data_IF_575596097682
#
_entry.id   IF_575596097682
#
_cell.length_a   1.000
_cell.length_b   1.000
_cell.length_c   1.000
_cell.angle_alpha   90.00
_cell.angle_beta   90.00
_cell.angle_gamma   90.00
#
_symmetry.space_group_name_H-M   'P 1'
#
loop_
_entity.id
_entity.type
_entity.pdbx_description
1 polymer ?
#
# COMPACT_ATOMS: atom_id res chain seq x y z
N UNK A 1 1.56 13.82 -0.22
CA UNK A 1 2.04 12.39 0.12
C UNK A 1 1.29 11.93 1.54
N UNK A 2 0.90 10.60 1.07
CA UNK A 2 0.48 10.02 1.77
C UNK A 2 0.93 8.72 2.14
N UNK A 3 1.31 8.01 3.47
CA UNK A 3 2.01 6.86 3.64
C UNK A 3 1.24 5.89 4.87
N UNK A 4 0.89 4.73 4.71
CA UNK A 4 0.29 4.42 6.04
C UNK A 4 0.41 3.09 5.82
N UNK A 5 0.43 2.22 7.07
CA UNK A 5 0.89 0.97 6.77
C UNK A 5 -0.25 0.18 6.68
N UNK A 6 -0.87 -0.69 5.95
CA UNK A 6 -1.62 -1.86 5.59
C UNK A 6 -1.69 -3.09 5.71
N UNK A 7 -2.52 -4.27 5.43
CA UNK A 7 -2.61 -5.52 5.18
C UNK A 7 -2.98 -5.28 3.87
N UNK A 8 -1.79 -5.69 2.76
CA UNK A 8 -1.94 -5.34 1.63
C UNK A 8 -2.90 -5.74 0.83
N UNK A 9 -3.49 -7.06 1.26
CA UNK A 9 -4.96 -7.34 0.14
C UNK A 9 -6.10 -6.16 0.23
N UNK A 10 -5.47 -5.54 1.09
CA UNK A 10 -7.04 -4.32 1.15
C UNK A 10 -6.79 -3.28 0.20
N UNK A 11 -5.96 -3.11 -0.31
CA UNK A 11 -5.72 -1.76 -1.06
C UNK A 11 -6.18 -2.13 -2.73
N UNK A 12 -6.02 -3.26 -3.00
CA UNK A 12 -6.97 -3.85 -4.36
C UNK A 12 -8.52 -3.92 -3.97
N UNK A 13 -8.78 -3.21 -2.88
CA UNK A 13 -10.44 -3.60 -3.37
C UNK A 13 -11.13 -2.44 -4.10
N UNK A 14 -12.13 -2.87 -5.01
CA UNK A 14 -12.44 -1.92 -5.71
C UNK A 14 -13.07 -0.72 -5.02
N UNK A 15 -13.41 -0.46 -4.27
CA UNK A 15 -13.80 0.73 -3.28
C UNK A 15 -12.74 1.28 -2.90
N UNK A 16 -11.86 0.99 -2.57
CA UNK A 16 -10.59 1.47 -2.57
C UNK A 16 -9.93 2.15 -3.61
N UNK A 17 -9.27 1.34 -4.69
CA UNK A 17 -9.17 2.08 -5.41
C UNK A 17 -10.03 3.48 -6.22
N UNK A 18 -11.00 3.13 -6.39
CA UNK A 18 -12.18 3.74 -6.76
C UNK A 18 -12.00 5.21 -5.76
N UNK A 19 -11.68 5.32 -4.47
CA UNK A 19 -11.50 6.47 -3.61
C UNK A 19 -10.52 7.04 -4.01
N UNK A 20 -9.30 6.29 -4.05
CA UNK A 20 -7.65 6.81 -4.10
C UNK A 20 -8.11 7.74 -5.98
N UNK A 21 -8.50 7.48 -6.96
CA UNK A 21 -8.89 7.56 -8.05
C UNK A 21 -10.14 8.77 -8.24
N UNK A 22 -10.71 8.89 -7.15
CA UNK A 22 -11.52 10.07 -7.13
C UNK A 22 -11.25 11.05 -6.89
N UNK A 23 -10.29 11.08 -5.55
CA UNK A 23 -9.83 12.24 -4.78
C UNK A 23 -7.89 12.61 -5.65
N UNK A 24 -7.82 11.91 -6.78
CA UNK A 24 -6.91 12.89 -7.28
C UNK A 24 -5.31 12.03 -6.53
N UNK A 25 -5.02 10.74 -6.25
CA UNK A 25 -4.00 9.92 -5.95
C UNK A 25 -3.77 8.63 -7.05
N UNK A 26 -2.79 8.72 -7.43
CA UNK A 26 -2.14 7.71 -7.57
C UNK A 26 -1.19 6.60 -6.33
N UNK A 27 -1.22 5.23 -6.45
CA UNK A 27 -0.02 4.42 -5.60
C UNK A 27 1.12 4.87 -6.28
N UNK A 28 2.13 5.54 -5.43
CA UNK A 28 3.41 5.40 -5.79
C UNK A 28 4.34 3.99 -5.47
N UNK A 29 3.95 3.62 -4.79
CA UNK A 29 4.83 2.90 -3.78
C UNK A 29 4.09 1.94 -3.15
N UNK A 30 4.62 0.53 -3.22
CA UNK A 30 4.31 -0.61 -1.87
C UNK A 30 5.58 -0.69 -1.60
N UNK A 31 5.79 -0.76 0.25
CA UNK A 31 6.98 -1.47 0.68
C UNK A 31 7.04 -2.71 1.26
N UNK A 32 6.97 -3.84 1.19
CA UNK A 32 6.97 -5.09 2.01
C UNK A 32 7.89 -4.75 2.55
N UNK A 33 7.82 -5.25 3.84
CA UNK A 33 8.73 -5.68 5.08
C UNK A 33 7.94 -6.80 5.74
N UNK A 34 9.08 -7.20 6.83
CA UNK A 34 8.32 -8.29 7.53
C UNK A 34 7.81 -7.70 9.09
N UNK A 35 6.97 -8.40 9.15
CA UNK A 35 5.79 -8.13 10.36
C UNK A 35 6.56 -8.38 11.82
N UNK A 36 6.72 -7.54 12.63
CA UNK A 36 7.29 -8.10 14.20
C UNK A 36 6.87 -9.46 14.10
N UNK A 37 8.43 -9.98 15.29
CA UNK A 37 7.94 -11.48 15.11
C UNK A 37 6.56 -11.41 16.39
N UNK A 38 6.29 -10.66 17.01
CA UNK A 38 5.10 -10.98 17.96
C UNK A 38 3.72 -10.45 16.99
N UNK A 39 4.32 -10.47 15.78
CA UNK A 39 2.87 -10.12 15.54
C UNK A 39 2.01 -11.53 14.95
N UNK A 40 1.06 -11.63 15.06
CA UNK A 40 -0.34 -12.97 14.09
C UNK A 40 0.50 -13.38 13.52
N UNK A 41 0.57 -14.31 13.20
CA UNK A 41 1.46 -14.88 11.63
C UNK A 41 0.23 -15.58 10.89
N UNK A 42 -0.65 -14.74 10.38
CA UNK A 42 -2.13 -14.95 9.69
C UNK A 42 -2.17 -15.59 8.24
N UNK A 43 -0.47 -15.50 8.06
CA UNK A 43 -0.59 -15.73 6.14
C UNK A 43 -0.80 -14.12 5.84
N UNK A 44 -0.84 -13.14 6.28
CA UNK A 44 -0.89 -12.21 5.67
C UNK A 44 0.14 -11.18 5.55
N UNK A 45 0.09 -10.29 4.48
CA UNK A 45 1.38 -9.28 4.34
C UNK A 45 1.18 -8.50 5.02
N UNK A 46 1.59 -7.71 5.54
CA UNK A 46 1.82 -6.15 5.90
C UNK A 46 2.37 -5.08 5.03
N UNK A 47 2.16 -4.13 4.69
CA UNK A 47 3.38 -3.17 4.38
C UNK A 47 2.85 -1.32 4.42
N UNK A 48 3.70 -0.64 3.40
CA UNK A 48 3.33 0.37 3.44
C UNK A 48 3.35 0.58 2.43
N UNK A 49 2.23 1.40 2.11
CA UNK A 49 1.96 2.14 1.00
C UNK A 49 2.31 3.71 0.85
N UNK A 50 2.47 3.74 -0.45
CA UNK A 50 2.85 5.63 -0.63
C UNK A 50 1.76 5.83 -1.54
N UNK A 51 1.22 6.79 -1.19
CA UNK A 51 0.05 7.40 -2.19
C UNK A 51 0.09 8.89 -2.72
N UNK A 52 0.45 9.19 -3.33
CA UNK A 52 0.73 10.75 -3.72
C UNK A 52 -0.39 11.23 -4.75
N UNK A 53 -0.70 12.45 -4.75
CA UNK A 53 -1.78 13.49 -5.55
C UNK A 53 -0.83 13.44 -6.79
N UNK A 54 -1.95 13.25 -7.56
CA UNK A 54 -1.59 13.48 -8.83
C UNK A 54 -0.60 12.36 -9.83
N UNK A 55 -0.54 10.95 -9.39
CA UNK A 55 0.41 10.43 -9.48
C UNK A 55 -0.37 9.67 -10.46
N UNK A 56 0.36 9.73 -12.01
CA UNK A 56 -0.42 8.84 -13.10
C UNK A 56 0.60 8.06 -13.12
N UNK A 57 2.33 7.43 -12.72
CA UNK A 57 3.14 6.65 -13.23
C UNK A 57 2.79 5.22 -12.54
N UNK A 58 3.66 4.52 -12.78
CA UNK A 58 3.76 3.23 -12.14
C UNK A 58 3.74 2.21 -10.72
N UNK A 59 3.30 1.81 -10.93
CA UNK A 59 3.51 1.11 -9.19
C UNK A 59 4.95 0.81 -8.88
N UNK A 60 5.29 1.38 -7.93
CA UNK A 60 7.05 0.75 -7.82
C UNK A 60 6.11 -0.16 -6.25
N UNK A 61 6.96 -1.69 -6.83
CA UNK A 61 7.43 -2.72 -5.53
C UNK A 61 8.59 -2.27 -4.97
N UNK A 62 8.58 -1.82 -4.01
CA UNK A 62 10.05 -2.19 -2.62
C UNK A 62 9.95 -3.16 -1.72
N UNK A 63 10.96 -3.38 -0.87
CA UNK A 63 11.25 -4.60 -0.23
C UNK A 63 12.33 -4.25 1.29
N UNK A 64 11.97 -3.81 2.62
CA UNK A 64 12.62 -3.23 3.34
C UNK A 64 12.91 -4.29 4.07
N UNK A 65 14.78 -4.67 4.44
CA UNK A 65 15.44 -5.91 4.63
C UNK A 65 15.92 -5.13 6.05
#
# INVERSE_FOLDING_TARGET
NICFIIVLQQIWTKKRLRLIRQNDFGIKEICCFDAPANFPQLGIQIGMVHIQRGWDGDIKLSELQ
#
